data_IF_827766532241
#
_entry.id   IF_827766532241
#
_cell.length_a   1.000
_cell.length_b   1.000
_cell.length_c   1.000
_cell.angle_alpha   90.00
_cell.angle_beta   90.00
_cell.angle_gamma   90.00
#
_symmetry.space_group_name_H-M   'P 1'
#
loop_
_entity.id
_entity.type
_entity.pdbx_description
1 polymer ?
#
# COMPACT_ATOMS: atom_id res chain seq x y z
N UNK A 1 14.76 9.15 16.35
CA UNK A 1 15.34 8.67 14.82
C UNK A 1 14.22 8.15 13.83
N UNK A 2 14.07 8.49 13.05
CA UNK A 2 12.96 7.70 11.74
C UNK A 2 13.36 6.48 11.35
N UNK A 3 12.81 5.65 11.89
CA UNK A 3 12.31 4.70 11.09
C UNK A 3 12.08 4.01 10.25
N UNK A 4 12.45 2.77 9.32
CA UNK A 4 11.39 2.50 8.20
C UNK A 4 11.98 0.91 7.84
N UNK A 5 11.40 0.15 7.09
CA UNK A 5 11.46 -1.14 7.06
C UNK A 5 12.67 -1.15 5.96
N UNK A 6 13.15 -2.29 6.44
CA UNK A 6 14.38 -2.68 5.55
C UNK A 6 13.77 -3.44 4.08
N UNK A 7 12.93 -3.99 4.12
CA UNK A 7 11.94 -4.83 2.72
C UNK A 7 10.85 -4.28 3.17
N UNK A 8 10.18 -4.57 1.16
CA UNK A 8 8.49 -4.82 1.84
C UNK A 8 8.01 -6.03 2.64
N UNK A 9 6.98 -5.97 3.39
CA UNK A 9 6.55 -6.95 3.87
C UNK A 9 5.04 -6.96 3.11
N UNK A 10 4.54 -8.49 2.81
CA UNK A 10 3.59 -9.35 2.62
C UNK A 10 2.45 -9.74 3.76
N UNK A 11 1.31 -9.61 3.51
CA UNK A 11 0.58 -10.37 4.23
C UNK A 11 -0.74 -10.37 3.18
N UNK A 12 -1.48 -11.75 3.54
CA UNK A 12 -2.48 -11.63 2.71
C UNK A 12 -3.68 -12.70 4.12
N UNK A 13 -4.84 -12.18 4.03
CA UNK A 13 -5.79 -12.40 4.87
C UNK A 13 -7.26 -12.66 4.37
N UNK A 14 -8.05 -14.04 5.06
CA UNK A 14 -9.46 -14.25 4.04
C UNK A 14 -10.14 -13.55 5.56
N UNK A 15 -11.37 -13.22 5.15
CA UNK A 15 -12.14 -13.03 6.03
C UNK A 15 -13.33 -13.03 5.56
N UNK A 16 -14.65 -13.50 6.22
CA UNK A 16 -15.98 -13.73 5.58
C UNK A 16 -16.06 -13.89 4.05
N UNK A 17 -14.76 -14.86 3.64
CA UNK A 17 -14.84 -14.60 1.58
C UNK A 17 -13.88 -13.38 1.06
N UNK A 18 -13.79 -12.86 1.27
CA UNK A 18 -12.98 -11.51 1.29
C UNK A 18 -11.48 -11.62 1.54
N UNK A 19 -11.04 -11.27 0.61
CA UNK A 19 -9.41 -11.81 0.40
C UNK A 19 -8.93 -10.23 0.91
N UNK A 20 -8.47 -10.13 1.23
CA UNK A 20 -7.63 -8.81 2.10
C UNK A 20 -5.74 -9.26 1.51
N UNK A 21 -5.03 -8.38 0.30
CA UNK A 21 -3.42 -8.36 0.10
C UNK A 21 -3.30 -7.56 0.38
N UNK A 22 -2.14 -7.20 1.53
CA UNK A 22 -1.28 -6.31 2.28
C UNK A 22 -0.31 -6.37 1.92
N UNK A 23 0.80 -4.89 1.60
CA UNK A 23 1.85 -4.75 1.17
C UNK A 23 2.27 -3.81 2.55
N UNK A 24 3.32 -3.47 3.05
CA UNK A 24 3.97 -2.25 3.69
C UNK A 24 5.38 -2.31 3.23
N UNK A 25 5.98 -1.28 2.78
CA UNK A 25 7.28 -1.50 1.79
C UNK A 25 7.67 0.26 2.04
N UNK A 26 9.35 0.47 2.31
CA UNK A 26 10.01 1.79 2.81
C UNK A 26 9.76 2.55 1.41
N UNK A 27 8.91 3.97 1.38
CA UNK A 27 8.81 4.72 0.78
C UNK A 27 9.23 6.15 0.40
N UNK A 28 9.83 6.78 -0.25
CA UNK A 28 10.07 8.22 -0.38
C UNK A 28 9.68 9.43 -0.52
N UNK A 29 8.83 9.30 -1.33
CA UNK A 29 7.74 10.17 -1.33
C UNK A 29 5.97 9.68 -1.97
N UNK A 30 5.47 10.82 -1.73
CA UNK A 30 4.02 10.30 -2.61
C UNK A 30 3.99 10.21 -3.84
N UNK A 31 5.14 10.53 -4.54
CA UNK A 31 4.71 10.12 -6.55
C UNK A 31 5.24 8.92 -6.28
N UNK A 32 5.94 8.24 -5.87
CA UNK A 32 6.46 6.79 -5.64
C UNK A 32 5.43 5.83 -5.35
N UNK A 33 4.87 6.22 -4.11
CA UNK A 33 3.63 5.56 -3.59
C UNK A 33 2.69 5.43 -4.41
N UNK A 34 2.08 6.30 -5.39
CA UNK A 34 0.94 6.48 -6.26
C UNK A 34 1.59 5.71 -6.98
N UNK A 35 2.69 5.36 -7.65
CA UNK A 35 3.03 4.65 -9.13
C UNK A 35 2.79 2.84 -8.91
N UNK A 36 3.12 2.73 -7.33
CA UNK A 36 3.06 1.28 -6.63
C UNK A 36 1.30 1.26 -6.61
N UNK A 37 0.85 2.15 -6.18
CA UNK A 37 -0.67 1.94 -6.00
C UNK A 37 -1.53 1.42 -7.53
N UNK A 38 -1.37 2.62 -8.29
CA UNK A 38 -1.64 2.33 -10.10
C UNK A 38 -1.06 0.97 -10.35
N UNK A 39 0.18 0.18 -9.73
CA UNK A 39 0.39 -0.99 -10.49
C UNK A 39 -0.33 -1.90 -10.06
N UNK A 40 -0.93 -1.64 -8.17
CA UNK A 40 -1.37 -2.83 -7.62
C UNK A 40 -2.72 -2.92 -8.35
N UNK A 41 -3.50 -1.90 -8.84
CA UNK A 41 -4.89 -2.29 -9.86
C UNK A 41 -4.74 -2.59 -10.84
N UNK A 42 -3.89 -2.49 -11.78
CA UNK A 42 -3.22 -2.77 -12.83
C UNK A 42 -3.38 -4.59 -12.87
N UNK A 43 -1.92 -5.27 -11.57
CA UNK A 43 -2.70 -6.53 -11.25
C UNK A 43 -3.65 -7.34 -10.34
N UNK A 44 -4.40 -6.11 -10.02
CA UNK A 44 -5.82 -6.83 -9.18
C UNK A 44 -7.05 -6.25 -9.74
N UNK A 45 -7.43 -6.42 -11.03
CA UNK A 45 -8.41 -5.53 -11.67
C UNK A 45 -9.82 -6.22 -11.41
N UNK A 46 -10.25 -7.16 -10.42
CA UNK A 46 -10.82 -7.29 -9.47
C UNK A 46 -11.13 -6.66 -8.00
N UNK A 47 -9.83 -6.48 -7.56
CA UNK A 47 -10.32 -5.64 -6.64
C UNK A 47 -11.14 -4.02 -6.27
N UNK A 48 -11.83 -4.37 -5.30
CA UNK A 48 -12.80 -3.86 -4.74
C UNK A 48 -12.33 -2.64 -4.33
N UNK A 49 -11.27 -2.21 -3.90
CA UNK A 49 -10.94 -1.55 -3.34
C UNK A 49 -9.10 -1.26 -3.06
N UNK A 50 -8.34 -0.39 -3.26
CA UNK A 50 -7.11 -0.64 -3.12
C UNK A 50 -6.88 0.64 -2.15
N UNK A 51 -6.77 0.07 -0.74
CA UNK A 51 -6.26 1.73 0.18
C UNK A 51 -5.43 1.47 0.28
N UNK A 52 -4.62 2.58 1.25
CA UNK A 52 -3.33 2.70 1.06
C UNK A 52 -3.13 4.09 2.17
N UNK A 53 -2.10 3.89 3.26
CA UNK A 53 -1.63 4.80 3.57
C UNK A 53 0.25 5.30 3.71
N UNK A 54 0.15 6.25 3.58
CA UNK A 54 1.64 7.00 3.23
C UNK A 54 2.45 8.16 4.71
N UNK A 55 3.46 7.79 5.16
CA UNK A 55 4.06 8.70 6.27
C UNK A 55 5.88 8.59 5.12
N UNK A 56 5.75 9.54 4.64
CA UNK A 56 7.02 9.90 3.64
C UNK A 56 7.54 11.09 3.37
N UNK A 57 8.84 11.34 2.88
CA UNK A 57 9.27 12.95 2.38
C UNK A 57 8.60 14.38 2.78
N UNK A 58 8.30 13.96 4.47
CA UNK A 58 7.53 14.94 4.76
C UNK A 58 5.88 15.23 4.61
N UNK A 59 5.39 14.40 3.90
CA UNK A 59 4.12 14.07 3.50
C UNK A 59 3.45 13.27 4.31
N UNK A 60 2.20 13.23 4.69
CA UNK A 60 1.31 12.17 4.91
C UNK A 60 0.13 11.86 4.10
N UNK A 61 -0.43 10.41 3.93
CA UNK A 61 -1.70 10.48 2.96
C UNK A 61 -2.54 9.05 3.66
N UNK A 62 -3.73 8.97 4.02
CA UNK A 62 -4.45 8.02 3.92
C UNK A 62 -5.73 8.07 2.86
N UNK A 63 -5.75 6.71 2.62
CA UNK A 63 -7.13 6.89 1.20
C UNK A 63 -7.37 5.50 1.17
N UNK A 64 -9.17 5.72 1.98
CA UNK A 64 -10.10 4.52 1.78
C UNK A 64 -10.41 3.82 0.88
N UNK A 65 -10.02 4.10 -0.55
CA UNK A 65 -10.45 3.61 -1.84
C UNK A 65 -10.15 2.06 -2.01
#
# INVERSE_FOLDING_TARGET
MPQTLNTAVHHELLIKKSRFIACVQPMTDRASAQKIVDGLWAEHPGAAHVCWALLAGGQSAAVDD
#
